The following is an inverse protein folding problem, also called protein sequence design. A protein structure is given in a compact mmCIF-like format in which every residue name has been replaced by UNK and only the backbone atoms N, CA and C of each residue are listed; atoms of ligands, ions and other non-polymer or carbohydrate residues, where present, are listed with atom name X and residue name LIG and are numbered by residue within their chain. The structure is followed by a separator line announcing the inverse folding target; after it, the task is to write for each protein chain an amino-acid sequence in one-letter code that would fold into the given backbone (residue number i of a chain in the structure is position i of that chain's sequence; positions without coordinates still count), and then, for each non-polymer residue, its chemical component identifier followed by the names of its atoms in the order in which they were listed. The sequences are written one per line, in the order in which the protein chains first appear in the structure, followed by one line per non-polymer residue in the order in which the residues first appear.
data_IF_740515530333
#
_entry.id   IF_740515530333
#
_cell.length_a   1.000
_cell.length_b   1.000
_cell.length_c   1.000
_cell.angle_alpha   90.00
_cell.angle_beta   90.00
_cell.angle_gamma   90.00
#
_symmetry.space_group_name_H-M   'P 1'
#
loop_
_entity.id
_entity.type
_entity.pdbx_description
1 polymer ?
#
# COMPACT_ATOMS: atom_id res chain seq x y z
N UNK A 1 40.91 -8.30 9.63
CA UNK A 1 40.46 -7.65 9.12
C UNK A 1 38.74 -8.32 9.23
N UNK A 2 37.62 -7.54 10.05
CA UNK A 2 36.35 -7.57 10.47
C UNK A 2 35.23 -7.47 8.82
N UNK A 3 34.87 -8.79 8.39
CA UNK A 3 34.84 -9.07 7.13
C UNK A 3 32.95 -7.88 7.07
N UNK A 4 32.82 -7.37 6.29
CA UNK A 4 31.49 -6.82 5.96
C UNK A 4 30.52 -7.39 5.36
N UNK A 5 29.15 -7.47 5.75
CA UNK A 5 27.70 -7.73 4.80
C UNK A 5 27.63 -7.88 3.65
N UNK A 6 28.32 -6.48 3.05
CA UNK A 6 28.61 -6.19 1.61
C UNK A 6 29.93 -7.51 1.58
N UNK A 7 30.88 -7.34 1.46
CA UNK A 7 32.31 -8.04 1.30
C UNK A 7 31.84 -9.52 1.39
N UNK A 8 31.14 -10.17 2.13
CA UNK A 8 30.77 -11.27 2.59
C UNK A 8 29.55 -11.47 1.13
N UNK A 9 28.65 -11.12 0.85
CA UNK A 9 27.70 -11.16 -0.79
C UNK A 9 28.60 -10.60 -1.64
N UNK A 10 29.69 -9.72 -1.71
CA UNK A 10 30.17 -9.78 -3.00
C UNK A 10 31.31 -10.93 -3.36
N UNK A 11 32.02 -11.35 -2.27
CA UNK A 11 32.69 -12.28 -2.61
C UNK A 11 32.10 -14.39 -2.61
N UNK A 12 31.19 -14.19 -1.57
CA UNK A 12 30.42 -15.89 -1.17
C UNK A 12 29.02 -15.84 -1.94
N UNK A 13 28.33 -15.00 -2.58
CA UNK A 13 26.83 -15.18 -2.51
C UNK A 13 26.68 -15.12 -4.11
N UNK A 14 27.19 -13.93 -4.53
CA UNK A 14 26.85 -12.84 -5.84
C UNK A 14 27.61 -14.17 -6.72
N UNK A 15 28.78 -14.55 -6.92
CA UNK A 15 28.95 -15.57 -8.21
C UNK A 15 27.94 -16.28 -8.64
N UNK A 16 27.42 -17.43 -7.39
CA UNK A 16 26.53 -18.37 -6.78
C UNK A 16 24.99 -17.45 -7.59
N UNK A 17 24.62 -16.30 -7.61
CA UNK A 17 23.23 -15.98 -7.69
C UNK A 17 23.16 -15.64 -8.59
N UNK A 18 24.47 -15.31 -9.27
CA UNK A 18 24.52 -15.10 -10.79
C UNK A 18 24.54 -16.04 -11.82
N UNK A 19 25.07 -16.76 -11.13
CA UNK A 19 24.56 -18.36 -11.67
C UNK A 19 22.86 -19.03 -12.10
N UNK A 20 22.21 -18.18 -11.02
CA UNK A 20 21.10 -18.62 -11.31
C UNK A 20 20.11 -17.42 -11.63
N UNK A 21 20.90 -16.33 -12.40
CA UNK A 21 20.21 -15.28 -13.03
C UNK A 21 19.34 -14.59 -12.16
N UNK A 22 20.10 -14.03 -10.89
CA UNK A 22 20.22 -13.63 -9.91
C UNK A 22 20.69 -11.58 -10.29
N UNK A 23 19.89 -10.95 -10.52
CA UNK A 23 20.81 -9.78 -10.72
C UNK A 23 21.31 -8.91 -8.66
N UNK A 24 22.34 -8.34 -8.73
CA UNK A 24 22.21 -7.68 -7.52
C UNK A 24 22.18 -6.04 -7.17
N UNK A 25 20.98 -5.82 -6.89
CA UNK A 25 21.26 -4.29 -6.07
C UNK A 25 21.02 -3.95 -4.51
N UNK A 26 22.46 -3.57 -4.53
CA UNK A 26 22.41 -3.37 -2.56
C UNK A 26 22.72 -4.73 -2.12
N UNK A 27 21.94 -5.18 -0.95
CA UNK A 27 22.02 -6.67 -0.43
C UNK A 27 20.61 -7.32 -0.91
N UNK A 28 20.12 -6.59 -2.13
CA UNK A 28 18.92 -7.36 -2.43
C UNK A 28 19.13 -8.38 -3.91
N UNK A 29 19.05 -9.79 -3.34
CA UNK A 29 19.17 -10.38 -5.20
C UNK A 29 17.26 -10.46 -5.60
N UNK A 30 17.25 -10.29 -7.45
CA UNK A 30 16.43 -10.20 -7.79
C UNK A 30 16.74 -10.83 -9.14
N UNK A 31 15.52 -12.00 -9.55
CA UNK A 31 14.87 -11.92 -11.08
C UNK A 31 13.73 -11.86 -11.22
N UNK A 32 13.13 -12.41 -12.50
CA UNK A 32 11.77 -12.13 -12.89
C UNK A 32 11.44 -12.77 -13.94
N UNK A 33 10.13 -13.47 -14.23
CA UNK A 33 10.12 -13.75 -15.47
C UNK A 33 8.21 -13.17 -16.17
N UNK A 34 7.90 -13.51 -16.71
CA UNK A 34 6.39 -13.15 -17.29
C UNK A 34 5.66 -12.90 -16.30
N UNK A 35 5.16 -13.95 -15.04
CA UNK A 35 4.58 -13.88 -14.31
C UNK A 35 4.53 -13.75 -12.85
N UNK A 36 6.04 -13.45 -12.69
CA UNK A 36 6.89 -13.89 -11.20
C UNK A 36 7.97 -12.73 -11.50
N UNK A 37 7.99 -11.84 -10.02
CA UNK A 37 9.25 -11.26 -9.48
C UNK A 37 9.74 -12.19 -8.15
N UNK A 38 10.82 -12.72 -8.16
CA UNK A 38 11.52 -13.28 -7.36
C UNK A 38 12.77 -12.28 -6.51
N UNK A 39 12.29 -12.56 -5.33
CA UNK A 39 13.34 -11.59 -4.40
C UNK A 39 13.88 -12.33 -3.29
N UNK A 40 15.56 -12.24 -3.47
CA UNK A 40 16.25 -12.78 -2.04
C UNK A 40 16.74 -11.26 -1.31
N UNK A 41 16.73 -10.80 -0.09
CA UNK A 41 17.11 -9.81 0.42
C UNK A 41 18.14 -10.29 1.83
N UNK A 42 19.10 -9.87 2.01
CA UNK A 42 19.98 -10.23 3.24
C UNK A 42 19.95 -8.46 3.91
N UNK A 43 19.23 -8.30 4.92
CA UNK A 43 19.05 -7.16 5.71
C UNK A 43 19.41 -7.32 7.23
N UNK A 44 20.15 -6.02 7.60
CA UNK A 44 20.02 -5.64 8.96
C UNK A 44 19.18 -5.59 9.76
N UNK A 45 18.71 -6.08 10.74
CA UNK A 45 17.43 -5.55 11.60
C UNK A 45 17.74 -4.33 12.40
N UNK A 46 16.39 -3.39 12.41
CA UNK A 46 16.52 -2.30 12.95
C UNK A 46 17.16 -1.90 14.23
N UNK A 47 17.05 -3.32 14.89
CA UNK A 47 17.20 -2.74 16.59
C UNK A 47 18.57 -2.86 17.38
N UNK A 48 19.94 -3.47 16.07
CA UNK A 48 21.28 -3.55 16.47
C UNK A 48 22.07 -2.83 15.71
N UNK A 49 22.89 -1.79 15.78
CA UNK A 49 23.52 -1.65 14.56
C UNK A 49 25.38 -2.18 14.77
N UNK A 50 25.14 -3.53 14.46
CA UNK A 50 26.43 -4.26 13.69
C UNK A 50 26.46 -4.33 12.42
N UNK A 51 27.69 -3.83 11.77
CA UNK A 51 27.71 -4.19 10.56
C UNK A 51 27.46 -5.90 9.45
N UNK A 52 27.59 -6.46 10.73
CA UNK A 52 27.85 -8.28 10.53
C UNK A 52 26.63 -8.81 11.17
N UNK A 53 25.63 -8.29 11.22
CA UNK A 53 24.47 -9.23 11.78
C UNK A 53 23.71 -8.95 10.59
N UNK A 54 23.13 -10.30 10.06
CA UNK A 54 21.77 -9.97 9.06
C UNK A 54 21.04 -10.91 9.00
N UNK A 55 19.77 -10.81 8.12
CA UNK A 55 18.74 -11.95 8.53
C UNK A 55 18.64 -12.20 6.32
N UNK A 56 18.53 -13.24 6.66
CA UNK A 56 17.73 -13.40 4.96
C UNK A 56 16.30 -14.29 4.65
N UNK A 57 16.02 -13.01 3.87
CA UNK A 57 14.39 -13.25 3.31
C UNK A 57 14.11 -13.20 1.70
N UNK A 58 13.37 -14.30 1.85
CA UNK A 58 13.01 -14.58 -0.07
C UNK A 58 11.34 -14.51 0.27
N UNK A 59 11.25 -14.06 -0.83
CA UNK A 59 9.77 -13.05 -1.57
C UNK A 59 9.28 -13.52 -3.00
N UNK A 60 7.88 -13.74 -3.16
CA UNK A 60 7.46 -14.22 -4.69
C UNK A 60 6.45 -13.37 -4.54
N UNK A 61 6.58 -12.16 -5.92
CA UNK A 61 5.76 -11.31 -6.24
C UNK A 61 5.13 -11.96 -7.27
N UNK A 62 3.54 -11.73 -7.44
CA UNK A 62 2.71 -12.28 -8.76
C UNK A 62 1.91 -10.84 -9.68
N UNK A 63 2.64 -10.86 -10.85
CA UNK A 63 1.89 -9.87 -11.80
C UNK A 63 0.70 -9.88 -12.23
N UNK A 64 0.10 -11.19 -12.08
CA UNK A 64 -1.48 -11.48 -12.19
C UNK A 64 -2.24 -11.08 -11.13
N UNK A 65 -1.42 -11.28 -9.83
CA UNK A 65 -2.27 -10.89 -8.64
C UNK A 65 -2.00 -9.05 -8.57
N UNK A 66 -0.81 -8.80 -9.22
CA UNK A 66 -1.12 -7.28 -9.08
C UNK A 66 -1.77 -6.51 -9.77
N UNK A 67 -2.62 -7.30 -11.04
CA UNK A 67 -2.90 -6.34 -11.77
C UNK A 67 -3.95 -6.64 -11.53
N UNK A 68 -5.00 -8.17 -10.89
CA UNK A 68 -6.17 -8.04 -10.36
C UNK A 68 -6.50 -7.23 -9.62
N UNK A 69 -5.81 -6.94 -8.76
CA UNK A 69 -5.98 -6.56 -7.74
C UNK A 69 -5.80 -4.57 -8.03
N UNK A 70 -5.57 -4.70 -8.81
CA UNK A 70 -4.53 -2.98 -9.76
C UNK A 70 -4.40 -2.57 -9.11
N UNK A 71 -3.15 -3.25 -8.44
CA UNK A 71 -1.70 -2.81 -8.36
C UNK A 71 -0.75 -2.38 -9.08
N UNK A 72 -1.14 -0.75 -9.66
CA UNK A 72 -0.08 -0.96 -10.91
C UNK A 72 1.14 0.62 -10.16
N UNK A 73 2.15 -0.52 -9.64
CA UNK A 73 3.59 0.09 -9.09
C UNK A 73 3.81 1.11 -10.66
N UNK A 74 4.47 2.29 -10.27
CA UNK A 74 5.05 3.08 -11.75
C UNK A 74 6.42 2.45 -11.79
N UNK A 75 7.12 1.37 -11.06
CA UNK A 75 7.98 0.63 -10.88
C UNK A 75 7.66 -1.00 -11.06
N UNK A 76 8.44 -1.55 -12.23
CA UNK A 76 8.20 -2.83 -12.27
C UNK A 76 9.72 -3.55 -12.36
N UNK A 77 10.56 -2.79 -11.72
CA UNK A 77 11.63 -3.13 -11.21
C UNK A 77 11.72 -4.10 -9.91
N UNK A 78 11.94 -5.61 -9.75
CA UNK A 78 11.67 -6.43 -8.99
C UNK A 78 12.51 -5.74 -7.70
N UNK A 79 13.35 -5.20 -7.72
CA UNK A 79 13.74 -4.09 -6.28
C UNK A 79 12.73 -3.43 -5.86
N UNK A 80 11.74 -3.20 -6.43
CA UNK A 80 11.11 -1.84 -5.94
C UNK A 80 9.32 -2.68 -5.73
N UNK A 81 9.37 -3.99 -5.88
CA UNK A 81 8.22 -5.34 -5.56
C UNK A 81 8.24 -6.00 -4.72
N UNK A 82 9.67 -6.17 -3.79
CA UNK A 82 9.73 -7.13 -2.91
C UNK A 82 9.16 -6.69 -1.65
N UNK A 83 9.31 -5.07 -1.17
CA UNK A 83 8.41 -4.63 0.15
C UNK A 83 6.87 -4.70 -0.39
N UNK A 84 6.25 -5.25 -1.37
CA UNK A 84 4.74 -4.67 -2.56
C UNK A 84 4.11 -5.52 -0.85
N UNK A 85 2.60 -4.90 -0.30
CA UNK A 85 1.52 -5.50 -0.05
C UNK A 85 1.59 -7.17 -1.25
N UNK A 86 2.20 -7.23 -2.03
CA UNK A 86 1.59 -8.59 -2.89
C UNK A 86 2.18 -9.19 -2.95
N UNK A 87 3.69 -9.29 -2.10
CA UNK A 87 4.35 -10.24 -1.73
C UNK A 87 3.70 -11.71 -1.58
N UNK A 88 3.33 -12.69 -2.12
CA UNK A 88 2.65 -13.65 -2.12
C UNK A 88 3.70 -15.25 -1.24
N UNK A 89 4.71 -15.32 -0.99
CA UNK A 89 5.61 -15.69 -0.13
C UNK A 89 6.46 -14.99 0.47
N UNK A 90 6.52 -15.02 1.45
CA UNK A 90 7.80 -14.73 2.40
C UNK A 90 8.57 -16.16 3.90
N UNK A 91 9.63 -15.96 3.49
CA UNK A 91 10.44 -16.68 4.22
C UNK A 91 11.61 -16.39 4.62
N UNK A 92 11.90 -16.31 6.10
CA UNK A 92 13.50 -16.18 6.50
C UNK A 92 14.80 -17.78 6.36
N UNK A 93 14.97 -17.90 5.28
CA UNK A 93 15.58 -18.90 4.67
C UNK A 93 16.44 -19.30 5.67
N UNK A 94 17.26 -19.18 6.34
CA UNK A 94 18.59 -19.77 7.28
C UNK A 94 17.89 -19.26 8.33
N UNK A 95 17.91 -20.53 9.60
CA UNK A 95 17.34 -20.39 11.01
C UNK A 95 18.96 -20.75 11.79
N UNK A 96 20.27 -20.20 12.47
CA UNK A 96 21.56 -20.63 12.78
C UNK A 96 20.72 -20.89 14.33
N UNK A 97 20.73 -21.83 14.77
CA UNK A 97 20.74 -22.10 15.96
C UNK A 97 19.27 -21.81 16.99
N UNK A 98 18.83 -21.20 16.54
CA UNK A 98 17.18 -21.28 16.34
C UNK A 98 16.44 -19.33 16.56
N UNK A 99 18.26 -18.82 16.33
CA UNK A 99 17.89 -17.43 16.06
C UNK A 99 17.56 -16.90 14.24
N UNK A 100 17.37 -16.16 14.26
CA UNK A 100 16.71 -15.48 12.37
C UNK A 100 18.11 -14.53 12.10
N UNK A 101 18.40 -13.84 13.60
CA UNK A 101 19.96 -12.82 12.86
C UNK A 101 20.93 -13.72 13.04
N UNK A 102 21.92 -13.28 12.01
CA UNK A 102 23.27 -14.17 11.71
C UNK A 102 24.31 -13.11 11.67
N UNK A 103 25.27 -13.43 12.83
CA UNK A 103 26.32 -12.45 12.76
C UNK A 103 27.91 -13.42 12.00
N UNK A 104 28.12 -12.85 11.19
CA UNK A 104 29.22 -13.23 10.53
C UNK A 104 30.67 -13.26 10.41
N UNK A 105 30.84 -12.63 12.01
CA UNK A 105 32.13 -12.67 12.56
C UNK A 105 32.19 -14.09 13.48
N UNK A 106 30.90 -14.31 14.20
CA UNK A 106 30.74 -15.95 14.86
C UNK A 106 31.02 -17.21 14.11
N UNK A 107 31.18 -17.56 12.81
CA UNK A 107 30.79 -18.73 12.13
C UNK A 107 32.09 -18.15 11.37
N UNK A 108 32.88 -19.54 11.04
CA UNK A 108 33.83 -19.81 9.77
C UNK A 108 33.35 -19.63 8.58
N UNK A 109 34.06 -18.40 7.74
CA UNK A 109 32.83 -17.53 6.75
C UNK A 109 32.53 -18.84 5.49
N UNK A 110 33.83 -19.56 4.85
CA UNK A 110 33.22 -20.41 4.11
C UNK A 110 32.38 -21.65 4.64
N UNK A 111 31.86 -22.18 5.78
CA UNK A 111 31.18 -22.83 5.98
C UNK A 111 30.25 -21.94 6.14
N UNK A 112 29.78 -21.07 6.91
CA UNK A 112 28.49 -20.44 6.75
C UNK A 112 27.99 -19.56 4.94
N UNK A 113 28.90 -19.78 4.42
CA UNK A 113 28.44 -19.34 2.64
C UNK A 113 28.00 -20.69 2.21
N UNK A 114 28.51 -21.74 2.73
CA UNK A 114 28.26 -22.80 2.15
C UNK A 114 26.79 -23.29 2.81
N UNK A 115 26.10 -23.51 3.72
CA UNK A 115 25.09 -23.11 4.35
C UNK A 115 23.74 -22.39 3.68
N UNK A 116 24.48 -21.09 3.44
CA UNK A 116 23.55 -20.14 2.86
C UNK A 116 23.72 -20.58 1.45
N UNK A 117 24.53 -21.03 0.71
CA UNK A 117 24.47 -21.41 -0.67
C UNK A 117 23.68 -22.72 -0.96
N UNK A 118 23.41 -23.64 -0.23
CA UNK A 118 23.00 -24.79 -0.18
C UNK A 118 21.03 -23.94 0.26
N UNK A 119 20.90 -23.47 1.14
CA UNK A 119 19.54 -23.36 1.34
C UNK A 119 19.01 -21.94 0.04
N UNK A 120 19.90 -21.30 -0.40
CA UNK A 120 19.49 -20.23 -1.41
C UNK A 120 19.36 -21.57 -3.04
N UNK A 121 20.18 -22.41 -2.83
CA UNK A 121 19.68 -23.21 -4.17
C UNK A 121 18.37 -24.68 -4.15
N UNK A 122 18.21 -24.79 -2.56
CA UNK A 122 17.30 -25.25 -2.71
C UNK A 122 15.63 -24.45 -2.81
N UNK A 123 16.03 -23.09 -2.44
CA UNK A 123 14.75 -21.84 -2.61
C UNK A 123 14.55 -21.76 -4.35
N UNK A 124 15.89 -21.57 -4.90
CA UNK A 124 15.79 -21.50 -6.51
C UNK A 124 14.94 -22.77 -7.11
N UNK A 125 15.01 -23.91 -6.56
CA UNK A 125 14.76 -25.03 -7.43
C UNK A 125 13.14 -25.58 -7.01
N UNK A 126 12.71 -24.43 -5.78
CA UNK A 126 11.23 -24.33 -5.21
C UNK A 126 10.55 -23.36 -6.22
N UNK A 127 11.17 -22.12 -6.19
CA UNK A 127 11.17 -21.45 -6.88
C UNK A 127 10.76 -21.35 -8.78
N UNK A 128 11.74 -22.11 -9.16
CA UNK A 128 11.60 -22.92 -10.22
C UNK A 128 10.01 -24.03 -10.37
N UNK A 129 10.02 -24.79 -9.36
CA UNK A 129 8.50 -25.54 -9.64
C UNK A 129 7.49 -24.50 -9.70
N UNK A 130 7.50 -22.92 -9.64
CA UNK A 130 6.46 -22.91 -9.51
C UNK A 130 5.93 -22.08 -11.14
N UNK A 131 5.36 -22.51 -11.73
CA UNK A 131 5.40 -22.41 -13.69
C UNK A 131 4.31 -21.10 -13.67
N UNK A 132 2.90 -21.10 -12.58
CA UNK A 132 2.49 -20.26 -12.75
C UNK A 132 1.29 -20.00 -11.53
N UNK A 133 0.33 -18.97 -11.49
CA UNK A 133 -0.60 -18.97 -9.64
C UNK A 133 -0.65 -19.95 -9.77
N UNK A 134 -1.39 -20.75 -10.28
CA UNK A 134 -2.51 -22.01 -9.80
C UNK A 134 -1.74 -22.83 -9.16
N UNK A 135 -0.18 -23.52 -9.60
CA UNK A 135 0.42 -23.86 -8.90
C UNK A 135 1.27 -23.28 -7.49
N UNK A 136 1.34 -22.25 -7.72
CA UNK A 136 1.39 -21.12 -6.44
C UNK A 136 0.60 -21.16 -5.19
N UNK A 137 -0.62 -21.19 -6.10
CA UNK A 137 -1.67 -21.21 -4.62
C UNK A 137 -2.16 -22.24 -4.33
N UNK A 138 -2.06 -23.71 -4.84
CA UNK A 138 -1.77 -24.73 -4.51
C UNK A 138 -1.02 -25.15 -3.47
N UNK A 139 0.34 -24.60 -3.82
CA UNK A 139 1.51 -24.40 -2.83
C UNK A 139 1.31 -24.36 -1.31
N UNK A 140 0.68 -22.44 -1.91
CA UNK A 140 0.01 -22.33 -0.45
C UNK A 140 -1.15 -22.49 0.53
N UNK A 141 -2.05 -23.56 -0.50
CA UNK A 141 -2.53 -24.11 0.34
C UNK A 141 -2.11 -25.16 0.95
N UNK A 142 -1.31 -25.83 -0.13
CA UNK A 142 -0.79 -27.37 1.24
C UNK A 142 -0.03 -26.90 1.99
N UNK A 143 1.18 -25.89 2.02
CA UNK A 143 2.62 -25.73 3.00
C UNK A 143 1.97 -24.52 3.75
N UNK A 144 1.16 -23.47 3.53
CA UNK A 144 0.73 -22.47 4.01
C UNK A 144 1.62 -21.25 3.38
N UNK A 145 1.44 -20.08 3.62
CA UNK A 145 2.14 -18.91 2.96
C UNK A 145 3.59 -18.60 3.56
N UNK A 146 4.15 -19.03 4.51
CA UNK A 146 4.96 -18.64 5.21
C UNK A 146 4.46 -17.89 6.72
N UNK A 147 4.96 -16.86 7.10
CA UNK A 147 4.76 -15.84 8.98
C UNK A 147 3.57 -15.47 8.69
N UNK A 148 2.44 -14.64 7.29
CA UNK A 148 1.99 -13.57 7.63
C UNK A 148 0.54 -13.36 7.48
N UNK A 149 -0.39 -13.19 8.35
CA UNK A 149 -1.37 -12.83 8.27
C UNK A 149 -2.11 -11.79 6.98
N UNK A 150 -1.05 -10.68 6.04
CA UNK A 150 -1.63 -10.05 5.08
C UNK A 150 -1.36 -10.73 3.99
N UNK A 151 -0.66 -11.34 3.23
CA UNK A 151 -0.68 -12.39 2.56
C UNK A 151 -2.23 -13.19 2.05
N UNK A 152 -2.26 -13.86 3.41
CA UNK A 152 -3.26 -14.96 3.28
C UNK A 152 -4.69 -13.97 2.76
N UNK A 153 -4.97 -12.64 3.61
CA UNK A 153 -6.03 -12.01 3.07
C UNK A 153 -6.06 -11.43 1.41
N UNK A 154 -4.74 -11.36 0.84
CA UNK A 154 -4.80 -10.36 -0.43
C UNK A 154 -4.74 -11.67 -1.60
N UNK A 155 -4.54 -13.21 -0.90
CA UNK A 155 -4.50 -14.06 -2.02
C UNK A 155 -6.40 -14.86 -1.91
N UNK A 156 -6.77 -14.70 -0.74
CA UNK A 156 -8.31 -14.48 -0.67
C UNK A 156 -9.36 -13.51 -1.43
N UNK A 157 -8.76 -12.51 -1.30
CA UNK A 157 -8.99 -11.23 -2.03
C UNK A 157 -9.06 -11.48 -3.75
N UNK A 158 -7.78 -11.82 -4.09
CA UNK A 158 -7.35 -12.44 -5.16
C UNK A 158 -8.46 -13.45 -5.81
N UNK A 159 -8.69 -14.56 -5.02
CA UNK A 159 -9.48 -15.66 -5.22
C UNK A 159 -10.91 -15.53 -5.41
N UNK A 160 -11.68 -14.84 -4.37
CA UNK A 160 -12.82 -14.26 -4.74
C UNK A 160 -13.18 -13.30 -6.20
N UNK A 161 -12.09 -12.23 -6.29
CA UNK A 161 -11.82 -10.73 -7.87
C UNK A 161 -11.75 -12.41 -9.09
N UNK A 162 -11.21 -13.27 -9.07
CA UNK A 162 -11.00 -14.51 -9.96
C UNK A 162 -12.23 -15.51 -9.85
N UNK A 163 -13.10 -15.42 -9.27
CA UNK A 163 -13.80 -16.27 -8.89
C UNK A 163 -13.87 -18.19 -8.37
N UNK A 164 -12.51 -17.99 -8.04
CA UNK A 164 -12.04 -19.06 -7.35
C UNK A 164 -12.62 -19.14 -6.10
N UNK A 165 -14.02 -19.47 -5.65
CA UNK A 165 -14.60 -19.37 -4.77
C UNK A 165 -14.16 -20.79 -3.82
N UNK A 166 -13.95 -21.74 -4.68
CA UNK A 166 -13.95 -23.21 -3.63
C UNK A 166 -12.90 -23.28 -2.54
N UNK A 167 -11.67 -22.76 -3.46
CA UNK A 167 -10.08 -22.00 -2.90
C UNK A 167 -10.41 -21.14 -2.16
N UNK A 168 -11.00 -19.65 -2.28
CA UNK A 168 -11.12 -19.39 -0.50
C UNK A 168 -11.60 -19.48 0.04
N UNK A 169 -12.76 -20.59 -0.07
CA UNK A 169 -13.36 -21.42 1.29
C UNK A 169 -12.11 -22.16 1.61
N UNK A 170 -11.66 -23.22 1.46
CA UNK A 170 -10.73 -23.82 1.46
C UNK A 170 -9.71 -23.28 2.50
N UNK A 171 -8.83 -21.90 1.69
CA UNK A 171 -8.20 -21.28 2.57
C UNK A 171 -8.77 -20.87 3.76
N UNK A 172 -9.67 -20.41 3.45
CA UNK A 172 -10.55 -19.63 5.03
C UNK A 172 -10.76 -20.61 6.37
N UNK A 173 -11.25 -22.13 5.49
CA UNK A 173 -10.93 -22.84 6.42
C UNK A 173 -10.15 -23.27 7.08
N UNK A 174 -8.87 -23.50 6.33
CA UNK A 174 -7.49 -23.88 6.83
C UNK A 174 -6.90 -22.98 7.73
N UNK A 175 -7.12 -21.75 7.49
CA UNK A 175 -6.64 -20.39 8.38
C UNK A 175 -7.19 -20.36 9.90
N UNK A 176 -8.87 -20.76 9.68
CA UNK A 176 -9.15 -21.25 10.87
C UNK A 176 -8.82 -22.17 11.62
N UNK A 177 -8.60 -23.08 11.18
CA UNK A 177 -7.85 -24.22 11.90
C UNK A 177 -6.68 -24.30 12.61
N UNK A 178 -6.20 -23.70 11.76
CA UNK A 178 -4.38 -23.41 12.19
C UNK A 178 -4.68 -22.49 13.41
N UNK A 179 -5.31 -21.23 13.45
CA UNK A 179 -5.18 -20.00 13.69
C UNK A 179 -6.63 -19.71 14.20
N UNK A 180 -6.61 -20.35 15.78
CA UNK A 180 -8.22 -19.85 16.52
C UNK A 180 -8.58 -18.42 16.90
N UNK A 181 -8.21 -18.05 16.89
CA UNK A 181 -7.74 -16.24 16.71
C UNK A 181 -8.04 -15.70 15.79
N UNK A 182 -7.76 -16.09 14.56
CA UNK A 182 -8.25 -15.82 13.18
C UNK A 182 -9.15 -15.43 12.66
N UNK A 183 -10.21 -14.59 12.67
CA UNK A 183 -11.20 -14.23 11.78
C UNK A 183 -11.35 -13.58 10.75
N UNK A 184 -11.74 -14.12 9.38
CA UNK A 184 -12.15 -13.37 8.60
C UNK A 184 -13.63 -13.06 8.13
N UNK A 185 -13.98 -11.88 8.53
CA UNK A 185 -15.10 -11.55 8.38
C UNK A 185 -16.44 -11.69 7.29
N UNK A 186 -17.60 -12.59 7.95
CA UNK A 186 -18.28 -12.97 6.77
C UNK A 186 -18.41 -12.03 6.11
N UNK A 187 -19.13 -10.79 6.62
CA UNK A 187 -19.19 -9.66 5.75
C UNK A 187 -18.57 -9.39 5.12
N UNK A 188 -16.99 -9.06 5.11
CA UNK A 188 -16.63 -9.14 4.07
C UNK A 188 -16.70 -10.29 3.03
N UNK A 189 -16.32 -11.27 3.13
CA UNK A 189 -16.64 -12.17 1.87
C UNK A 189 -17.50 -11.67 1.49
N UNK A 190 -18.73 -11.62 2.03
CA UNK A 190 -19.60 -11.36 1.11
C UNK A 190 -20.01 -9.93 0.21
N UNK A 191 -19.56 -9.05 0.50
CA UNK A 191 -19.08 -7.80 -0.30
C UNK A 191 -18.38 -8.06 -1.11
N UNK A 192 -17.20 -8.94 -1.03
CA UNK A 192 -15.98 -9.30 -2.14
C UNK A 192 -16.90 -10.14 -3.17
N UNK A 193 -17.84 -11.02 -2.64
CA UNK A 193 -18.46 -12.12 -3.54
C UNK A 193 -19.87 -10.81 -4.41
N UNK A 194 -20.51 -10.21 -3.60
CA UNK A 194 -21.00 -8.76 -4.54
C UNK A 194 -20.49 -8.11 -5.44
N UNK A 195 -19.10 -7.59 -5.29
CA UNK A 195 -18.56 -7.11 -5.99
C UNK A 195 -18.10 -7.48 -7.37
N UNK A 196 -17.99 -9.00 -7.09
CA UNK A 196 -17.67 -9.86 -8.10
C UNK A 196 -18.83 -10.47 -9.43
N UNK A 197 -20.25 -9.98 -8.46
CA UNK A 197 -20.92 -10.51 -9.20
C UNK A 197 -21.90 -9.56 -9.78
N UNK A 198 -22.01 -8.59 -9.44
CA UNK A 198 -22.56 -7.15 -9.58
C UNK A 198 -22.18 -6.65 -10.91
N UNK A 199 -22.95 -5.83 -11.74
CA UNK A 199 -22.67 -4.70 -13.27
C UNK A 199 -21.69 -3.41 -12.67
N UNK A 200 -20.63 -4.05 -12.36
CA UNK A 200 -19.59 -2.81 -11.51
C UNK A 200 -19.00 -1.75 -12.59
N UNK A 201 -20.01 -1.43 -13.43
CA UNK A 201 -19.84 -0.15 -14.07
C UNK A 201 -19.36 1.16 -13.82
N UNK A 202 -19.13 1.50 -12.45
CA UNK A 202 -18.34 2.24 -11.67
C UNK A 202 -17.81 2.23 -10.89
N UNK A 203 -16.30 1.67 -10.87
CA UNK A 203 -15.80 1.01 -9.91
C UNK A 203 -14.96 2.05 -9.76
N UNK A 204 -14.76 3.00 -8.40
CA UNK A 204 -13.64 3.88 -8.63
C UNK A 204 -12.21 3.29 -8.38
N UNK A 205 -11.09 3.81 -8.95
CA UNK A 205 -9.84 3.47 -8.08
C UNK A 205 -9.62 3.79 -6.80
N UNK A 206 -9.57 3.29 -5.83
CA UNK A 206 -8.97 3.53 -4.89
C UNK A 206 -7.14 3.91 -5.04
N UNK A 207 -7.12 5.37 -4.26
CA UNK A 207 -5.64 5.86 -4.52
C UNK A 207 -5.02 5.64 -3.18
N UNK A 208 -3.60 5.40 -3.01
CA UNK A 208 -2.54 5.22 -1.93
C UNK A 208 -1.57 6.17 -2.31
N UNK A 209 -0.42 6.32 -1.26
CA UNK A 209 0.65 6.37 -1.74
C UNK A 209 1.76 5.21 -2.12
N UNK A 210 2.66 5.74 -3.12
CA UNK A 210 3.69 4.78 -3.63
C UNK A 210 4.59 4.34 -2.35
N UNK A 211 4.40 3.19 -2.04
CA UNK A 211 5.48 2.74 -1.49
C UNK A 211 6.74 2.51 -1.33
N UNK A 212 6.75 2.28 -3.04
CA UNK A 212 7.81 1.19 -3.20
C UNK A 212 9.10 2.93 -3.61
N UNK A 213 8.33 3.98 -3.34
CA UNK A 213 9.16 4.76 -3.61
C UNK A 213 9.71 6.01 -1.85
N UNK A 214 8.63 5.66 -1.11
CA UNK A 214 9.36 5.78 0.04
C UNK A 214 10.67 5.26 0.80
N UNK A 215 11.00 4.37 0.02
CA UNK A 215 12.03 3.26 0.63
C UNK A 215 12.01 2.62 1.87
N UNK A 216 13.24 2.17 2.81
CA UNK A 216 12.77 1.40 3.84
C UNK A 216 12.34 2.29 5.02
N UNK A 217 11.97 3.54 4.85
CA UNK A 217 11.64 4.73 6.08
C UNK A 217 9.98 4.80 5.82
N UNK A 218 9.12 4.10 6.78
CA UNK A 218 8.00 4.53 6.73
C UNK A 218 7.96 5.89 6.17
N UNK A 219 7.07 5.98 5.54
CA UNK A 219 6.48 7.39 4.69
C UNK A 219 6.86 8.48 5.51
N UNK A 220 7.32 9.38 5.65
CA UNK A 220 8.00 10.31 6.01
C UNK A 220 7.39 11.60 5.68
N UNK A 221 6.99 12.32 6.02
CA UNK A 221 6.35 13.27 5.54
C UNK A 221 7.24 13.94 4.75
N UNK A 222 6.91 14.14 3.29
CA UNK A 222 7.90 14.70 2.32
C UNK A 222 7.88 16.00 2.22
N UNK A 223 6.59 16.99 2.73
CA UNK A 223 6.74 18.46 2.51
C UNK A 223 6.10 18.79 4.43
N UNK A 224 6.61 19.35 4.88
CA UNK A 224 6.35 20.22 6.11
C UNK A 224 6.25 21.38 6.07
N UNK A 225 4.74 21.91 6.17
CA UNK A 225 4.18 22.69 6.43
C UNK A 225 4.98 24.00 7.52
N UNK A 226 5.44 24.99 7.15
CA UNK A 226 6.09 26.00 7.86
C UNK A 226 5.27 27.57 8.45
N UNK A 227 4.24 27.58 7.85
CA UNK A 227 3.23 28.53 7.93
C UNK A 227 2.81 28.37 9.02
N UNK A 228 2.79 29.48 10.06
CA UNK A 228 1.94 29.64 11.83
C UNK A 228 0.40 30.46 10.97
N UNK A 229 0.41 31.21 9.88
CA UNK A 229 -1.06 31.29 9.60
C UNK A 229 -1.96 30.12 9.29
N UNK A 230 -0.99 29.12 8.81
CA UNK A 230 -1.52 27.61 8.19
C UNK A 230 -2.14 27.51 9.24
N UNK A 231 -1.41 27.03 10.50
CA UNK A 231 -0.90 26.37 11.78
C UNK A 231 -2.60 26.77 12.75
N UNK A 232 -2.55 28.16 12.97
CA UNK A 232 -3.58 28.49 13.04
C UNK A 232 -4.94 28.55 11.97
N UNK A 233 -4.86 28.34 11.34
CA UNK A 233 -6.20 27.85 10.28
C UNK A 233 -6.13 26.91 10.55
N UNK A 234 -5.49 25.79 10.21
CA UNK A 234 -5.93 24.17 10.59
C UNK A 234 -6.04 24.01 12.19
N UNK A 235 -5.63 24.72 13.00
CA UNK A 235 -5.93 24.37 14.40
C UNK A 235 -7.11 24.27 14.69
N UNK A 236 -8.05 24.92 13.91
CA UNK A 236 -9.98 25.25 13.99
C UNK A 236 -10.17 24.13 13.55
N UNK A 237 -9.91 23.17 13.03
CA UNK A 237 -9.65 22.17 12.57
C UNK A 237 -9.95 20.83 13.41
N UNK A 238 -8.68 20.99 14.62
CA UNK A 238 -8.39 19.81 14.83
C UNK A 238 -9.05 19.44 16.34
N UNK A 239 -10.10 20.64 16.77
CA UNK A 239 -11.53 20.48 17.90
C UNK A 239 -12.12 19.16 17.57
N UNK A 240 -12.13 17.76 18.76
CA UNK A 240 -12.46 16.65 18.08
C UNK A 240 -13.98 16.90 17.44
N UNK A 241 -14.69 17.73 18.00
CA UNK A 241 -16.26 17.97 18.00
C UNK A 241 -16.68 18.25 16.12
N UNK A 242 -15.21 19.20 15.55
CA UNK A 242 -15.70 19.36 13.67
C UNK A 242 -15.41 18.57 13.07
N UNK A 243 -14.58 17.37 13.53
CA UNK A 243 -13.99 16.60 12.46
C UNK A 243 -15.05 15.11 12.34
N UNK A 244 -15.90 15.35 13.21
CA UNK A 244 -16.88 14.57 13.10
C UNK A 244 -18.56 15.13 12.63
N UNK A 245 -18.73 16.27 12.85
CA UNK A 245 -19.83 17.01 11.75
C UNK A 245 -19.47 17.30 10.68
N UNK A 246 -20.77 17.35 9.87
CA UNK A 246 -21.04 17.91 8.66
C UNK A 246 -19.72 18.19 7.55
N UNK A 247 -20.11 18.50 6.20
CA UNK A 247 -18.99 19.34 5.29
C UNK A 247 -17.99 19.83 5.45
N UNK A 248 -16.82 19.63 5.80
CA UNK A 248 -15.74 20.75 6.14
C UNK A 248 -15.55 21.36 5.21
N UNK A 249 -15.84 21.54 4.13
CA UNK A 249 -15.65 21.83 2.81
C UNK A 249 -15.82 23.71 2.94
N UNK A 250 -15.96 23.73 4.24
CA UNK A 250 -15.71 25.24 4.78
C UNK A 250 -14.20 25.67 5.06
N UNK A 251 -13.45 24.74 5.32
CA UNK A 251 -11.87 24.68 4.73
C UNK A 251 -11.70 25.64 4.83
N UNK A 252 -11.72 25.77 3.01
CA UNK A 252 -11.57 26.44 2.40
C UNK A 252 -11.65 27.57 1.88
N UNK A 253 -12.38 27.90 2.93
CA UNK A 253 -12.61 29.66 3.43
C UNK A 253 -11.60 29.94 3.86
N UNK A 254 -11.07 31.26 3.26
CA UNK A 254 -10.13 31.50 4.57
C UNK A 254 -8.44 31.63 4.30
N UNK A 255 -7.84 30.46 2.99
CA UNK A 255 -6.79 29.87 3.27
C UNK A 255 -5.75 30.73 3.21
N UNK A 256 -4.69 30.68 3.89
CA UNK A 256 -3.51 31.98 3.76
C UNK A 256 -2.77 31.62 2.41
N UNK A 257 -2.39 33.00 2.03
CA UNK A 257 -1.83 33.32 0.68
C UNK A 257 -0.75 32.67 0.56
N UNK A 258 0.04 32.96 1.55
CA UNK A 258 1.84 32.90 1.93
C UNK A 258 2.20 31.53 2.66
N UNK A 259 1.63 30.06 1.73
CA UNK A 259 1.83 29.08 2.41
C UNK A 259 3.64 28.43 1.88
N UNK A 260 4.52 28.19 3.32
CA UNK A 260 5.82 27.73 2.72
C UNK A 260 5.93 26.86 3.45
N UNK A 261 6.54 25.67 2.67
CA UNK A 261 7.08 24.46 3.18
C UNK A 261 8.25 24.10 2.73
N UNK A 262 8.95 23.09 3.73
CA UNK A 262 9.90 22.58 3.71
C UNK A 262 10.39 21.24 2.69
N UNK A 263 10.61 20.87 2.06
CA UNK A 263 10.84 19.06 2.11
C UNK A 263 11.77 18.25 2.78
N UNK A 264 11.90 17.29 3.57
CA UNK A 264 12.39 16.36 4.23
C UNK A 264 13.68 15.82 2.76
N UNK A 265 13.24 15.33 1.93
CA UNK A 265 14.19 15.02 1.17
C UNK A 265 14.40 15.77 -0.60
N UNK A 266 15.48 15.48 -0.93
CA UNK A 266 16.21 16.68 -2.10
C UNK A 266 15.74 15.97 -2.66
N UNK A 267 14.59 15.43 -3.35
CA UNK A 267 13.86 14.71 -4.55
C UNK A 267 13.09 15.35 -4.93
N UNK A 268 13.00 16.39 -6.09
CA UNK A 268 11.77 17.49 -7.13
C UNK A 268 11.29 16.36 -7.83
N UNK A 269 11.46 15.00 -8.28
CA UNK A 269 11.50 14.18 -8.72
C UNK A 269 9.76 14.08 -8.53
N UNK A 270 9.16 14.00 -7.65
CA UNK A 270 8.08 13.57 -7.15
C UNK A 270 6.86 14.32 -7.00
N UNK A 271 5.48 13.63 -8.05
CA UNK A 271 4.26 14.23 -8.37
C UNK A 271 3.24 14.70 -7.37
N UNK A 272 3.24 13.82 -6.75
CA UNK A 272 2.68 13.52 -5.45
C UNK A 272 3.71 13.82 -4.02
N UNK A 273 3.14 14.16 -3.71
CA UNK A 273 4.37 14.45 -1.77
C UNK A 273 3.48 14.57 -0.64
N UNK A 274 3.28 13.62 0.47
CA UNK A 274 2.65 13.73 1.57
C UNK A 274 2.71 15.02 2.16
N UNK A 275 2.03 15.60 2.48
CA UNK A 275 1.77 16.97 3.53
C UNK A 275 1.14 16.66 5.05
N UNK A 276 2.22 17.02 5.77
CA UNK A 276 2.03 16.92 6.96
C UNK A 276 0.90 18.17 7.49
N UNK A 277 -0.33 17.26 8.75
CA UNK A 277 -0.85 18.26 9.58
C UNK A 277 -2.74 18.22 8.58
N UNK A 278 -2.91 17.54 8.12
CA UNK A 278 -4.59 17.96 7.65
C UNK A 278 -4.96 15.89 7.87
N UNK A 279 -6.09 16.41 9.11
CA UNK A 279 -6.52 15.01 9.08
C UNK A 279 -7.66 14.59 8.26
N UNK A 280 -8.23 15.81 7.67
CA UNK A 280 -9.24 15.90 6.66
C UNK A 280 -9.18 15.70 5.60
N UNK A 281 -9.53 14.65 4.20
CA UNK A 281 -9.09 15.02 3.28
C UNK A 281 -7.77 14.03 2.60
N UNK A 282 -7.47 13.59 1.56
CA UNK A 282 -6.54 13.92 0.85
C UNK A 282 -5.59 15.44 0.54
N UNK A 283 -5.08 15.55 1.57
CA UNK A 283 -4.03 16.71 1.07
C UNK A 283 -2.26 15.79 0.82
N UNK A 284 -2.51 16.67 -0.34
CA UNK A 284 -0.76 15.97 -1.21
C UNK A 284 -0.27 17.60 -1.67
N UNK A 285 0.86 17.31 -1.50
CA UNK A 285 2.02 18.78 -2.29
C UNK A 285 1.92 18.22 -3.91
N UNK A 286 1.19 18.45 -4.21
CA UNK A 286 1.53 18.42 -6.13
C UNK A 286 2.04 19.28 -6.57
N UNK A 287 2.46 18.72 -8.07
CA UNK A 287 3.33 19.27 -9.18
C UNK A 287 2.67 20.29 -10.21
N UNK A 288 3.26 20.95 -10.43
CA UNK A 288 2.64 21.92 -11.64
C UNK A 288 2.13 20.60 -12.72
N UNK A 289 2.83 19.80 -12.98
CA UNK A 289 2.11 18.76 -13.86
C UNK A 289 0.89 17.91 -13.05
N UNK A 290 0.44 17.50 -11.71
CA UNK A 290 -0.66 17.43 -11.53
C UNK A 290 -2.16 18.40 -12.07
N UNK A 291 -1.00 19.55 -11.45
CA UNK A 291 -2.52 20.44 -11.61
C UNK A 291 -3.44 20.84 -13.52
N UNK A 292 -1.76 20.86 -13.94
CA UNK A 292 -1.90 21.00 -15.93
C UNK A 292 -2.98 19.20 -16.10
N UNK A 293 -3.03 18.45 -15.67
CA UNK A 293 -3.60 17.26 -15.89
C UNK A 293 -5.01 17.42 -15.87
N UNK A 294 -5.09 17.72 -14.20
CA UNK A 294 -6.25 18.28 -13.88
C UNK A 294 -7.79 19.00 -14.43
N UNK A 295 -6.80 20.10 -14.85
CA UNK A 295 -7.58 21.28 -15.71
C UNK A 295 -7.36 20.59 -17.09
N UNK A 296 -6.56 19.73 -18.18
CA UNK A 296 -6.88 19.24 -18.94
C UNK A 296 -8.23 18.26 -19.06
N UNK A 297 -7.77 17.69 -17.84
CA UNK A 297 -9.07 16.11 -18.16
C UNK A 297 -10.68 17.06 -17.49
N UNK A 298 -10.29 18.81 -17.70
CA UNK A 298 -11.62 18.83 -16.77
C UNK A 298 -12.63 18.62 -15.59
N UNK A 299 -11.59 18.18 -14.57
CA UNK A 299 -12.34 18.24 -13.37
C UNK A 299 -12.90 18.88 -13.08
N UNK A 300 -13.85 19.19 -11.96
CA UNK A 300 -14.83 19.98 -11.85
C UNK A 300 -14.32 20.69 -10.74
N UNK A 301 -14.24 21.73 -10.65
CA UNK A 301 -13.92 22.58 -9.31
C UNK A 301 -14.18 22.64 -8.01
N UNK A 302 -15.26 22.29 -8.04
CA UNK A 302 -16.16 21.78 -7.14
C UNK A 302 -15.70 20.49 -6.67
N UNK A 303 -14.98 19.99 -7.09
CA UNK A 303 -14.38 18.52 -6.36
C UNK A 303 -13.28 18.36 -5.64
N UNK A 304 -12.23 19.74 -5.42
CA UNK A 304 -10.66 20.12 -5.11
C UNK A 304 -10.51 21.48 -5.44
N UNK A 305 -9.87 21.59 -4.40
CA UNK A 305 -8.91 22.94 -4.01
C UNK A 305 -7.59 22.70 -4.44
N UNK A 306 -6.77 23.69 -5.31
CA UNK A 306 -5.27 23.79 -5.09
C UNK A 306 -4.94 25.51 -5.00
N UNK A 307 -4.23 24.75 -3.55
CA UNK A 307 -3.57 26.13 -2.90
C UNK A 307 -1.86 26.47 -3.39
N UNK A 308 -1.26 27.43 -3.76
CA UNK A 308 -0.18 27.57 -3.63
C UNK A 308 0.78 27.61 -2.44
N UNK A 309 1.56 26.51 -2.87
CA UNK A 309 3.13 26.52 -1.49
C UNK A 309 4.10 26.90 -2.22
N UNK A 310 4.88 27.59 -1.55
CA UNK A 310 6.66 27.83 -1.67
C UNK A 310 6.95 26.79 -0.88
N UNK A 311 7.58 25.64 -1.81
CA UNK A 311 8.52 24.84 -0.88
C UNK A 311 10.11 25.53 -0.90
N UNK A 312 10.53 25.47 -0.08
CA UNK A 312 12.19 25.81 0.08
C UNK A 312 13.20 24.91 -0.65
N UNK A 313 13.75 25.20 -1.17
CA UNK A 313 14.92 24.35 -2.04
C UNK A 313 14.56 24.03 -3.40
N UNK A 314 13.47 23.95 -3.71
CA UNK A 314 12.65 23.86 -4.87
C UNK A 314 12.76 24.77 -5.71
N UNK A 315 13.36 24.51 -7.07
CA UNK A 315 13.09 25.76 -8.40
C UNK A 315 11.64 25.41 -9.19
N UNK A 316 10.53 24.11 -8.67
CA UNK A 316 9.14 24.07 -9.18
C UNK A 316 8.02 24.96 -8.61
N UNK A 317 7.19 25.27 -9.10
CA UNK A 317 5.84 25.65 -8.47
C UNK A 317 5.15 24.23 -8.15
N UNK A 318 4.85 24.21 -6.44
CA UNK A 318 3.90 23.41 -5.98
C UNK A 318 2.53 23.70 -5.16
N UNK A 319 1.67 22.84 -5.26
CA UNK A 319 -0.04 23.33 -4.36
C UNK A 319 -0.36 22.14 -3.37
N UNK A 320 -1.28 22.62 -2.98
CA UNK A 320 -1.16 21.78 -2.10
C UNK A 320 -2.91 21.35 -2.63
N UNK A 321 -3.40 20.44 -2.99
CA UNK A 321 -4.43 19.91 -3.45
C UNK A 321 -4.96 18.53 -2.51
N UNK A 322 -6.21 19.69 -2.06
CA UNK A 322 -7.45 19.12 -1.05
C UNK A 322 -8.56 18.47 -2.05
N UNK A 323 -9.34 17.70 -1.29
CA UNK A 323 -10.50 16.65 -2.42
C UNK A 323 -11.62 17.12 -1.17
N UNK A 324 -12.29 17.66 -2.02
CA UNK A 324 -13.87 18.69 -1.37
C UNK A 324 -14.37 16.79 -0.90
N UNK A 325 -14.66 16.69 0.71
CA UNK A 325 -15.18 15.77 1.18
C UNK A 325 -16.74 15.71 1.07
N UNK A 326 -17.14 14.17 1.04
CA UNK A 326 -18.57 14.10 1.02
C UNK A 326 -19.17 13.77 2.52
N UNK A 327 -19.87 14.19 2.92
CA UNK A 327 -20.31 14.34 4.21
C UNK A 327 -20.93 13.10 4.91
N UNK A 328 -21.22 12.94 5.99
CA UNK A 328 -22.12 11.61 6.44
C UNK A 328 -23.44 11.26 5.75
N UNK A 329 -24.17 12.36 6.15
CA UNK A 329 -25.62 12.69 5.29
C UNK A 329 -26.07 12.00 3.81
N UNK A 330 -24.77 12.04 3.11
CA UNK A 330 -24.72 11.41 1.65
C UNK A 330 -24.42 9.84 1.79
N UNK A 331 -23.69 9.19 2.69
CA UNK A 331 -23.68 7.83 2.67
C UNK A 331 -24.47 7.08 3.21
N UNK A 332 -24.75 6.08 2.35
CA UNK A 332 -25.96 4.99 2.73
C UNK A 332 -24.98 4.42 3.37
N UNK A 333 -25.54 4.25 4.91
CA UNK A 333 -24.72 3.58 6.20
C UNK A 333 -25.46 2.20 6.13
N UNK A 334 -26.38 1.61 5.95
CA UNK A 334 -27.68 0.42 5.89
C UNK A 334 -26.69 -0.34 4.57
N UNK A 335 -26.16 0.17 3.92
CA UNK A 335 -25.59 -0.50 2.59
C UNK A 335 -23.97 -0.82 2.81
N UNK A 336 -23.75 0.30 2.89
CA UNK A 336 -22.06 0.21 4.03
C UNK A 336 -21.20 -0.49 4.51
N UNK A 337 -20.45 -0.72 4.36
CA UNK A 337 -19.36 -1.84 5.46
C UNK A 337 -18.48 -0.76 6.22
N UNK A 338 -18.32 -1.00 7.90
CA UNK A 338 -17.37 -0.53 8.40
C UNK A 338 -16.51 -1.71 9.18
N UNK A 339 -15.33 -1.30 9.27
CA UNK A 339 -14.12 -1.36 9.76
C UNK A 339 -14.02 -1.30 11.25
N UNK A 340 -13.82 -1.66 12.34
CA UNK A 340 -13.13 -1.71 13.48
C UNK A 340 -11.69 -0.81 13.14
N UNK A 341 -11.10 0.73 14.01
CA UNK A 341 -9.47 0.67 13.43
C UNK A 341 -9.20 -0.21 15.00
N UNK A 342 -7.93 -0.33 14.24
CA UNK A 342 -7.02 -1.20 14.60
C UNK A 342 -7.28 -2.54 14.52
N UNK A 343 -8.27 -3.15 14.42
CA UNK A 343 -8.84 -4.23 14.11
C UNK A 343 -8.59 -4.43 13.08
N UNK A 344 -7.80 -5.79 12.15
CA UNK A 344 -7.98 -6.12 10.64
C UNK A 344 -9.04 -7.32 10.35
N UNK A 345 -9.49 -7.44 11.42
CA UNK A 345 -11.22 -8.67 11.16
C UNK A 345 -12.39 -8.24 11.56
N UNK A 346 -12.74 -7.05 12.54
CA UNK A 346 -13.92 -6.64 12.79
C UNK A 346 -14.63 -5.92 11.76
N UNK A 347 -15.91 -6.00 11.56
CA UNK A 347 -16.47 -5.44 10.49
C UNK A 347 -17.99 -5.54 11.13
N UNK A 348 -18.59 -4.42 10.65
CA UNK A 348 -19.83 -4.25 11.23
C UNK A 348 -20.77 -3.25 10.07
N UNK A 349 -21.89 -3.32 10.11
CA UNK A 349 -23.14 -2.18 9.38
C UNK A 349 -23.66 -1.18 10.81
N UNK A 350 -24.08 -0.11 10.36
CA UNK A 350 -24.55 0.50 10.83
C UNK A 350 -26.33 1.23 10.33
N UNK A 351 -27.06 1.33 10.83
CA UNK A 351 -28.49 1.97 10.26
C UNK A 351 -28.28 3.40 10.12
N UNK A 352 -27.58 4.29 10.66
CA UNK A 352 -27.31 5.80 10.16
C UNK A 352 -26.04 6.33 11.04
N UNK A 353 -25.96 7.43 10.44
CA UNK A 353 -24.83 8.34 11.27
C UNK A 353 -24.90 8.03 12.95
N UNK A 354 -26.32 8.67 13.47
CA UNK A 354 -26.38 8.34 14.77
C UNK A 354 -26.13 7.59 15.37
N UNK A 355 -26.20 5.94 14.94
CA UNK A 355 -25.60 5.05 15.50
C UNK A 355 -24.33 4.76 15.45
N UNK A 356 -23.48 5.24 14.36
CA UNK A 356 -21.95 5.32 13.71
C UNK A 356 -21.54 5.94 14.76
N UNK A 357 -22.14 7.25 14.95
CA UNK A 357 -21.25 7.87 16.17
C UNK A 357 -21.35 7.74 17.32
N UNK A 358 -22.64 7.29 17.93
CA UNK A 358 -22.84 6.81 18.96
C UNK A 358 -22.06 5.57 19.96
N UNK A 359 -21.48 4.64 18.88
CA UNK A 359 -20.74 3.11 19.18
C UNK A 359 -19.56 4.00 19.78
N UNK A 360 -19.69 3.26 20.98
CA UNK A 360 -18.40 3.21 21.78
C UNK A 360 -16.79 3.02 21.06
N UNK A 361 -17.07 2.24 20.25
CA UNK A 361 -15.28 1.83 19.53
C UNK A 361 -15.46 2.51 18.06
N UNK A 362 -14.53 2.67 17.59
CA UNK A 362 -13.89 3.57 17.25
C UNK A 362 -13.77 2.74 15.06
N UNK A 363 -14.99 3.19 14.60
CA UNK A 363 -14.78 2.61 13.28
C UNK A 363 -14.11 3.44 12.11
N UNK A 364 -13.77 2.86 10.94
CA UNK A 364 -13.43 3.96 9.66
C UNK A 364 -14.51 3.24 8.59
N UNK A 365 -14.87 3.93 7.12
CA UNK A 365 -15.57 3.21 6.29
C UNK A 365 -14.67 2.25 5.86
N UNK A 366 -15.11 1.05 5.49
CA UNK A 366 -14.19 0.36 4.60
C UNK A 366 -14.88 0.30 3.23
N UNK A 367 -16.18 -0.13 2.73
CA UNK A 367 -17.31 -0.37 1.69
C UNK A 367 -17.95 0.49 1.63
N UNK A 368 -17.58 1.82 1.23
CA UNK A 368 -19.11 2.61 1.28
C UNK A 368 -19.50 3.06 0.03
N UNK A 369 -21.36 3.64 -0.05
CA UNK A 369 -21.81 3.53 -1.01
C UNK A 369 -22.76 4.89 -1.02
N UNK A 370 -22.27 5.16 -2.04
CA UNK A 370 -22.82 6.48 -2.35
C UNK A 370 -24.28 6.51 -3.62
N UNK A 371 -24.66 7.72 -3.13
CA UNK A 371 -25.63 7.98 -4.45
C UNK A 371 -24.95 8.13 -5.93
N UNK A 372 -25.75 7.76 -7.02
CA UNK A 372 -25.31 8.07 -8.10
C UNK A 372 -24.89 9.10 -8.68
N UNK A 373 -25.51 10.36 -7.94
CA UNK A 373 -25.09 11.50 -8.50
C UNK A 373 -23.49 11.47 -8.13
N UNK A 374 -23.00 11.00 -7.45
CA UNK A 374 -21.47 11.06 -6.95
C UNK A 374 -20.59 10.13 -7.95
N UNK A 375 -21.31 8.99 -9.00
CA UNK A 375 -20.53 8.16 -9.76
C UNK A 375 -20.10 9.49 -11.07
N UNK A 376 -20.46 10.35 -11.34
CA UNK A 376 -19.72 11.21 -12.51
C UNK A 376 -18.32 11.99 -11.58
N UNK A 377 -18.00 11.83 -10.98
CA UNK A 377 -16.83 12.89 -10.06
C UNK A 377 -15.52 12.01 -10.44
N UNK A 378 -14.76 13.07 -10.84
CA UNK A 378 -13.03 12.13 -10.90
C UNK A 378 -12.49 12.24 -9.29
N UNK A 379 -12.68 13.10 -8.74
CA UNK A 379 -12.53 13.00 -7.07
C UNK A 379 -13.29 12.76 -6.47
N UNK A 380 -12.93 11.43 -5.52
CA UNK A 380 -13.91 11.60 -4.24
C UNK A 380 -13.29 11.26 -2.97
N UNK A 381 -13.25 12.10 -1.71
CA UNK A 381 -12.59 11.97 -0.72
C UNK A 381 -14.63 11.95 0.19
N UNK A 382 -14.54 10.66 1.30
CA UNK A 382 -15.54 10.37 1.78
C UNK A 382 -14.86 10.84 3.30
N UNK A 383 -15.56 11.93 4.05
CA UNK A 383 -15.19 11.90 5.20
C UNK A 383 -15.67 10.83 6.06
N UNK A 384 -13.80 10.60 7.21
CA UNK A 384 -13.49 9.56 8.15
C UNK A 384 -13.54 8.03 7.04
N UNK A 385 -13.19 7.76 5.74
CA UNK A 385 -13.08 7.03 4.84
C UNK A 385 -12.12 6.78 4.97
N UNK A 386 -11.91 5.66 4.38
CA UNK A 386 -10.24 4.99 4.72
C UNK A 386 -9.17 5.19 3.61
N UNK A 387 -10.05 5.37 2.38
CA UNK A 387 -9.08 5.75 0.83
C UNK A 387 -9.59 6.72 0.43
N UNK A 388 -8.82 7.43 -0.41
CA UNK A 388 -9.14 8.18 -2.07
C UNK A 388 -9.98 7.55 -3.26
N UNK A 389 -10.86 8.13 -3.69
CA UNK A 389 -11.44 7.49 -5.09
C UNK A 389 -10.99 8.57 -6.07
N UNK A 390 -10.21 7.79 -7.42
CA UNK A 390 -10.17 8.42 -8.33
C UNK A 390 -10.84 7.93 -9.52
N UNK A 391 -11.33 8.72 -10.54
CA UNK A 391 -12.20 8.10 -12.11
C UNK A 391 -11.11 7.59 -12.42
N UNK A 392 -11.55 6.83 -13.40
CA UNK A 392 -10.96 6.18 -14.18
C UNK A 392 -10.17 6.42 -15.74
N UNK A 393 -10.65 8.11 -16.04
CA UNK A 393 -10.12 8.55 -17.25
C UNK A 393 -9.06 9.65 -16.68
N UNK A 394 -9.34 10.06 -15.34
CA UNK A 394 -8.37 10.75 -14.57
C UNK A 394 -7.18 9.79 -14.13
N UNK A 395 -7.19 8.72 -13.84
CA UNK A 395 -5.91 7.52 -13.65
C UNK A 395 -5.32 7.12 -14.84
N UNK A 396 -5.91 7.43 -15.95
CA UNK A 396 -5.66 7.12 -17.40
C UNK A 396 -4.72 8.23 -18.06
N UNK A 397 -5.22 9.65 -17.46
CA UNK A 397 -4.19 11.03 -17.72
C UNK A 397 -2.91 10.95 -16.95
N UNK A 398 -3.16 10.32 -15.68
CA UNK A 398 -2.21 10.15 -14.72
C UNK A 398 -1.12 9.06 -15.33
N UNK A 399 -1.41 8.31 -15.50
CA UNK A 399 -0.25 7.07 -16.15
C UNK A 399 0.46 7.13 -17.47
N UNK A 400 -0.53 8.25 -18.33
CA UNK A 400 0.49 8.51 -19.73
C UNK A 400 0.97 9.32 -19.48
N UNK A 401 0.66 10.42 -18.12
CA UNK A 401 1.81 11.55 -17.84
C UNK A 401 3.22 10.91 -16.89
N UNK A 402 3.33 9.44 -16.73
CA UNK A 402 4.12 9.19 -15.87
C UNK A 402 3.64 9.81 -14.72
N UNK A 403 2.72 9.95 -13.56
CA UNK A 403 3.02 10.87 -12.40
C UNK A 403 3.50 9.77 -11.14
N UNK A 404 4.24 10.49 -10.86
CA UNK A 404 4.62 9.78 -9.48
C UNK A 404 4.30 10.36 -8.11
N UNK A 405 4.43 8.89 -7.22
CA UNK A 405 4.17 9.45 -5.54
C UNK A 405 2.84 8.69 -5.39
N UNK A 406 2.33 8.15 -6.02
CA UNK A 406 0.50 7.72 -5.41
C UNK A 406 0.74 6.27 -6.42
N UNK A 407 -0.11 5.16 -5.86
CA UNK A 407 -0.38 3.94 -6.35
C UNK A 407 -1.47 3.67 -6.83
N UNK A 408 -2.46 3.85 -7.76
CA UNK A 408 -3.76 3.24 -8.10
C UNK A 408 -4.18 1.84 -7.92
N UNK A 409 -5.10 1.76 -7.14
CA UNK A 409 -5.81 0.38 -6.94
C UNK A 409 -7.03 0.55 -7.76
N UNK A 410 -7.18 -0.95 -8.89
CA UNK A 410 -8.25 -1.25 -9.32
C UNK A 410 -9.89 -1.11 -8.65
N UNK A 411 -9.29 -1.90 -7.52
CA UNK A 411 -10.65 -2.46 -6.80
C UNK A 411 -10.45 -1.50 -5.60
N UNK A 412 -11.50 -0.09 -5.97
CA UNK A 412 -12.29 0.42 -4.80
C UNK A 412 -13.04 -0.49 -4.28
N UNK A 413 -13.13 0.10 -2.84
CA UNK A 413 -14.49 -0.61 -2.36
C UNK A 413 -15.51 0.55 -2.32
N UNK A 414 -16.04 1.00 -3.40
CA UNK A 414 -16.81 2.40 -3.50
C UNK A 414 -18.18 1.74 -4.75
N UNK A 415 -19.03 1.98 -4.04
CA UNK A 415 -20.24 1.84 -4.88
C UNK A 415 -21.46 2.72 -4.70
N UNK A 416 -22.15 2.76 -5.99
CA UNK A 416 -22.98 3.82 -5.89
C UNK A 416 -24.35 3.20 -6.58
N UNK A 417 -25.36 3.41 -5.94
CA UNK A 417 -26.78 3.17 -5.84
C UNK A 417 -28.10 4.61 -6.22
#
# INVERSE_FOLDING_TARGET
MKMTLKDFLDVEIRPMMKQLGYRKTGCLFHRQNESFAYAVEFFTPFSYVTDDEFRISASIFSFDIANVMGHVSYSTKPKDLHCSHYTLYHEDIVNLNGDNSISINDYDIHKLADVIRNALNNLDDFFKSISDIDVLLQCILENGSGRERFFINSIIKYSLLTQRWEYAEKLIRREKERRKDWIISPLWVEKYKELCQGDTGHRGFSVSWDSSLLGRRAAPQQVKILSKKWDEHMSKYASSDVLYQENQNWIFDDIPDDIKGVMDYKDDSWDFMTAYYIRSGMVAAVSMKVKAILEATNVSKEEYVLVPIAIQDSNTQHYLLFIKSIGHDEIDFSNSLYRKILSDDEYRKFASYSEFSASPESYTIAFPVLPKKYAKRDLIYIQNGAETYMSARLIKAFREAGIKGIEFRQIGSLRFI
#
